data_IF_583186091894
#
_entry.id   IF_583186091894
#
_cell.length_a   1.000
_cell.length_b   1.000
_cell.length_c   1.000
_cell.angle_alpha   90.00
_cell.angle_beta   90.00
_cell.angle_gamma   90.00
#
_symmetry.space_group_name_H-M   'P 1'
#
loop_
_entity.id
_entity.type
_entity.pdbx_description
1 polymer ?
#
# COMPACT_ATOMS: atom_id res chain seq x y z
N UNK A 1 -12.04 -23.43 5.72
CA UNK A 1 -11.75 -22.44 5.23
C UNK A 1 -10.78 -23.01 3.79
N UNK A 2 -11.83 -23.51 2.78
CA UNK A 2 -10.52 -24.41 1.64
C UNK A 2 -9.33 -23.21 1.21
N UNK A 3 -8.15 -23.79 1.13
CA UNK A 3 -6.30 -23.06 1.41
C UNK A 3 -6.86 -22.96 -0.58
N UNK A 4 -6.60 -21.67 -0.91
CA UNK A 4 -6.74 -21.58 -2.63
C UNK A 4 -5.46 -21.31 -2.90
N UNK A 5 -5.34 -22.31 -3.22
CA UNK A 5 -3.59 -22.48 -3.98
C UNK A 5 -3.34 -21.66 -4.94
N UNK A 6 -2.32 -20.64 -5.58
CA UNK A 6 -2.18 -20.18 -6.89
C UNK A 6 -0.97 -20.53 -7.73
N UNK A 7 -0.77 -20.60 -8.54
CA UNK A 7 0.22 -20.67 -9.19
C UNK A 7 0.75 -19.73 -10.61
N UNK A 8 1.81 -19.00 -10.61
CA UNK A 8 1.68 -18.32 -11.48
C UNK A 8 3.11 -18.14 -12.25
N UNK A 9 3.08 -18.89 -13.25
CA UNK A 9 4.37 -19.03 -14.14
C UNK A 9 4.52 -18.09 -15.56
N UNK A 10 6.14 -17.78 -15.47
CA UNK A 10 6.35 -16.94 -16.84
C UNK A 10 6.70 -17.62 -17.74
N UNK A 11 5.61 -18.37 -18.71
CA UNK A 11 5.93 -19.13 -20.13
C UNK A 11 6.24 -18.10 -21.25
N UNK A 12 7.89 -18.78 -21.72
CA UNK A 12 8.77 -17.38 -22.34
C UNK A 12 8.15 -18.42 -23.79
N UNK A 13 6.96 -19.30 -24.16
CA UNK A 13 6.87 -19.46 -25.61
C UNK A 13 4.80 -19.42 -25.48
N UNK A 14 4.62 -19.30 -26.24
CA UNK A 14 2.86 -19.37 -26.91
C UNK A 14 2.81 -20.84 -25.88
N UNK A 15 1.60 -21.16 -24.67
CA UNK A 15 1.29 -22.59 -24.09
C UNK A 15 0.12 -23.15 -25.71
N UNK A 16 0.62 -24.65 -25.60
CA UNK A 16 -0.03 -25.07 -26.54
C UNK A 16 -1.86 -25.67 -25.47
N UNK A 17 -2.12 -26.07 -26.50
CA UNK A 17 -3.52 -26.35 -26.04
C UNK A 17 -3.19 -27.68 -25.28
N UNK A 18 -2.01 -28.52 -25.66
CA UNK A 18 -2.26 -29.45 -24.85
C UNK A 18 -1.55 -29.65 -23.27
N UNK A 19 -0.60 -28.83 -23.14
CA UNK A 19 0.01 -27.81 -22.33
C UNK A 19 -1.31 -27.95 -20.87
N UNK A 20 -2.13 -26.73 -21.23
CA UNK A 20 -3.33 -25.98 -20.86
C UNK A 20 -4.64 -27.14 -20.53
N UNK A 21 -4.51 -27.98 -21.08
CA UNK A 21 -5.27 -29.22 -21.11
C UNK A 21 -4.81 -30.07 -19.79
N UNK A 22 -3.48 -30.37 -19.56
CA UNK A 22 -2.59 -31.32 -18.33
C UNK A 22 -2.99 -30.18 -17.26
N UNK A 23 -2.69 -28.77 -17.34
CA UNK A 23 -3.03 -28.10 -16.33
C UNK A 23 -4.11 -28.11 -15.56
N UNK A 24 -5.26 -28.28 -16.30
CA UNK A 24 -6.86 -28.54 -16.04
C UNK A 24 -6.82 -29.81 -15.60
N UNK A 25 -6.35 -31.36 -16.05
CA UNK A 25 -6.30 -32.46 -15.76
C UNK A 25 -5.83 -32.35 -14.02
N UNK A 26 -4.59 -31.62 -13.70
CA UNK A 26 -4.02 -31.29 -12.67
C UNK A 26 -4.84 -30.56 -11.72
N UNK A 27 -5.85 -30.16 -11.91
CA UNK A 27 -6.98 -29.55 -11.28
C UNK A 27 -6.80 -27.79 -11.39
N UNK A 28 -5.88 -27.62 -11.88
CA UNK A 28 -5.84 -26.19 -12.03
C UNK A 28 -7.07 -25.76 -12.64
N UNK A 29 -7.53 -24.33 -12.28
CA UNK A 29 -8.20 -23.41 -12.93
C UNK A 29 -7.68 -22.10 -13.54
N UNK A 30 -7.70 -22.06 -14.71
CA UNK A 30 -7.30 -20.99 -15.43
C UNK A 30 -7.73 -19.60 -14.83
N UNK A 31 -7.35 -18.34 -14.23
CA UNK A 31 -7.96 -17.19 -13.64
C UNK A 31 -7.13 -16.42 -13.85
N UNK A 32 -6.61 -16.22 -15.08
CA UNK A 32 -5.73 -14.87 -15.61
C UNK A 32 -4.86 -15.17 -16.48
N UNK A 33 -4.93 -14.40 -17.70
CA UNK A 33 -4.06 -14.39 -18.71
C UNK A 33 -3.70 -12.90 -18.86
N UNK A 34 -2.42 -12.66 -18.77
CA UNK A 34 -1.75 -10.90 -18.82
C UNK A 34 -0.83 -11.15 -20.27
N UNK A 35 -1.13 -10.38 -20.60
CA UNK A 35 -0.95 -9.75 -22.13
C UNK A 35 0.05 -8.92 -22.77
N UNK A 36 1.22 -8.59 -22.60
CA UNK A 36 1.86 -7.81 -23.57
C UNK A 36 2.17 -7.17 -24.75
N UNK A 37 2.07 -5.99 -24.92
CA UNK A 37 2.23 -5.59 -26.68
C UNK A 37 3.24 -3.98 -26.45
N UNK A 38 4.22 -3.77 -27.30
CA UNK A 38 4.74 -3.00 -27.13
C UNK A 38 3.81 -1.98 -28.11
N UNK A 39 3.76 -0.71 -27.82
CA UNK A 39 2.92 0.59 -27.94
C UNK A 39 3.86 1.62 -28.37
N UNK A 40 3.66 2.07 -29.65
CA UNK A 40 4.38 3.41 -30.06
C UNK A 40 3.28 4.64 -29.83
N UNK A 41 4.02 5.95 -28.75
CA UNK A 41 3.36 6.77 -27.83
C UNK A 41 2.24 7.58 -29.15
N UNK A 42 2.18 7.31 -30.13
CA UNK A 42 0.67 8.33 -30.46
C UNK A 42 -0.16 6.95 -30.51
N UNK A 43 -0.29 5.77 -30.05
CA UNK A 43 -1.68 4.81 -30.19
C UNK A 43 -1.98 4.79 -28.87
N UNK A 44 -2.09 5.94 -28.17
CA UNK A 44 -2.40 6.20 -27.12
C UNK A 44 -4.40 6.24 -27.03
N UNK A 45 -5.47 5.56 -27.36
CA UNK A 45 -6.37 5.86 -26.76
C UNK A 45 -7.00 6.91 -26.43
N UNK A 46 -7.47 8.02 -27.34
CA UNK A 46 -7.38 9.64 -26.61
C UNK A 46 -9.18 9.19 -26.05
N UNK A 47 -8.72 9.15 -24.82
CA UNK A 47 -10.06 9.46 -23.11
C UNK A 47 -8.84 8.75 -22.25
N UNK A 48 -9.41 9.87 -20.90
CA UNK A 48 -9.09 9.15 -20.02
C UNK A 48 -9.07 7.51 -19.47
N UNK A 49 -8.19 6.68 -19.71
CA UNK A 49 -8.40 5.47 -19.00
C UNK A 49 -8.17 6.14 -17.70
N UNK A 50 -9.37 6.38 -17.11
CA UNK A 50 -9.54 5.86 -15.62
C UNK A 50 -9.00 4.61 -15.31
N UNK A 51 -7.94 4.20 -15.65
CA UNK A 51 -7.49 2.86 -15.48
C UNK A 51 -7.33 3.28 -13.78
N UNK A 52 -8.03 2.18 -12.75
CA UNK A 52 -7.84 2.19 -11.30
C UNK A 52 -6.40 2.26 -10.79
N UNK A 53 -5.85 3.25 -10.47
CA UNK A 53 -4.88 3.77 -10.41
C UNK A 53 -5.09 3.67 -8.66
N UNK A 54 -4.78 2.98 -8.57
CA UNK A 54 -5.05 2.28 -6.91
C UNK A 54 -3.74 3.13 -6.15
N UNK A 55 -4.10 4.58 -5.18
CA UNK A 55 -2.99 4.93 -4.83
C UNK A 55 -2.25 4.28 -3.84
N UNK A 56 -1.04 3.89 -3.74
CA UNK A 56 -0.17 3.47 -2.52
C UNK A 56 -0.27 3.96 -1.50
N UNK A 57 -0.62 3.21 -0.33
CA UNK A 57 -0.96 3.53 1.20
C UNK A 57 0.28 4.57 1.23
N UNK A 58 0.44 5.51 2.06
CA UNK A 58 1.24 6.28 2.79
C UNK A 58 2.40 5.53 3.81
N UNK A 59 3.36 5.64 3.80
CA UNK A 59 4.48 4.34 4.55
C UNK A 59 4.55 3.17 3.86
N UNK A 60 4.25 2.78 2.37
CA UNK A 60 4.55 1.79 1.58
C UNK A 60 4.92 2.44 0.22
N UNK A 61 5.55 1.55 -0.03
CA UNK A 61 6.34 1.23 -1.31
C UNK A 61 5.91 0.16 -2.24
N UNK A 62 5.94 0.28 -3.63
CA UNK A 62 6.54 -0.95 -4.08
C UNK A 62 7.33 -1.68 -4.42
N UNK A 63 7.60 -2.22 -4.03
CA UNK A 63 9.14 -3.37 -3.92
C UNK A 63 9.94 -3.44 -5.22
N UNK A 64 11.08 -3.22 -5.19
CA UNK A 64 12.18 -2.92 -6.45
C UNK A 64 12.27 -3.93 -7.75
N UNK A 65 11.28 -5.69 -7.53
CA UNK A 65 10.49 -6.64 -7.82
C UNK A 65 9.36 -6.31 -8.47
N UNK A 66 8.61 -5.07 -8.37
CA UNK A 66 7.29 -5.22 -8.97
C UNK A 66 6.08 -5.57 -8.01
N UNK A 67 6.46 -7.05 -7.40
CA UNK A 67 5.87 -8.13 -6.75
C UNK A 67 4.72 -7.71 -5.51
N UNK A 68 4.92 -6.59 -4.59
CA UNK A 68 4.08 -6.52 -3.50
C UNK A 68 4.66 -4.94 -2.87
N UNK A 69 3.71 -4.69 -1.87
CA UNK A 69 3.95 -3.68 -0.99
C UNK A 69 4.78 -3.76 -0.12
N UNK A 70 5.84 -2.99 0.16
CA UNK A 70 6.69 -2.92 1.28
C UNK A 70 7.07 -1.73 2.01
N UNK A 71 7.70 -1.61 2.92
CA UNK A 71 7.83 -0.85 3.97
C UNK A 71 8.46 0.66 3.23
N UNK A 72 8.25 1.43 3.32
CA UNK A 72 8.71 3.14 2.84
C UNK A 72 9.79 3.31 4.05
N UNK A 73 10.65 3.36 4.76
CA UNK A 73 11.40 3.93 5.85
C UNK A 73 10.78 5.04 6.14
N UNK A 74 11.32 6.46 5.41
CA UNK A 74 10.88 7.86 5.67
C UNK A 74 9.68 7.68 6.22
N UNK A 75 8.60 7.08 5.64
CA UNK A 75 7.16 7.53 5.96
C UNK A 75 6.58 6.48 6.76
N UNK A 76 7.28 5.47 7.03
CA UNK A 76 7.37 5.42 8.59
C UNK A 76 7.84 5.40 9.86
N UNK A 77 8.95 6.47 9.49
CA UNK A 77 9.30 6.89 10.88
C UNK A 77 7.71 8.39 10.60
N UNK A 78 7.52 9.01 9.98
CA UNK A 78 6.84 9.70 10.11
C UNK A 78 5.67 9.88 10.65
N UNK A 79 4.91 8.62 10.21
CA UNK A 79 3.69 7.57 10.73
C UNK A 79 4.05 7.50 12.42
N UNK A 80 4.67 6.86 12.83
CA UNK A 80 5.22 6.14 13.92
C UNK A 80 4.99 7.79 15.01
N UNK A 81 6.77 8.72 13.87
CA UNK A 81 5.99 10.11 15.10
C UNK A 81 4.97 10.78 15.56
N UNK A 82 4.00 10.56 14.62
CA UNK A 82 2.56 11.09 14.23
C UNK A 82 1.80 10.20 15.39
N UNK A 83 2.14 9.30 15.25
CA UNK A 83 0.95 8.49 16.50
C UNK A 83 1.70 8.78 17.66
N UNK A 84 2.99 8.84 17.80
CA UNK A 84 3.36 8.91 19.43
C UNK A 84 2.76 10.18 19.80
N UNK A 85 2.96 11.23 18.86
CA UNK A 85 2.42 12.54 19.60
C UNK A 85 1.03 12.51 19.39
N UNK A 86 0.08 11.63 18.89
CA UNK A 86 -1.59 11.67 19.41
C UNK A 86 -1.47 10.90 20.48
N UNK A 87 -1.21 9.89 20.48
CA UNK A 87 -1.44 9.15 21.84
C UNK A 87 -1.00 9.66 23.30
N UNK A 88 -0.23 10.61 23.25
CA UNK A 88 -0.09 11.41 23.80
C UNK A 88 -0.84 12.96 24.07
N UNK A 89 -2.04 12.93 23.71
CA UNK A 89 -3.17 13.86 23.33
C UNK A 89 -2.41 15.07 22.45
N UNK A 90 -1.43 15.08 21.53
CA UNK A 90 -1.38 16.52 21.51
C UNK A 90 -2.12 16.92 19.79
N UNK A 91 -2.65 17.89 20.03
CA UNK A 91 -3.12 18.32 19.18
C UNK A 91 -2.78 18.24 17.41
N UNK A 92 -3.23 17.68 16.39
CA UNK A 92 -2.59 17.70 15.40
C UNK A 92 -2.20 18.90 14.34
N UNK A 93 -2.39 19.89 15.29
CA UNK A 93 -1.31 20.96 14.90
C UNK A 93 -0.23 20.84 15.02
N UNK A 94 -0.03 20.74 16.47
CA UNK A 94 0.85 20.71 17.00
C UNK A 94 1.73 19.56 16.39
N UNK A 95 1.26 18.59 15.99
CA UNK A 95 2.19 17.29 15.32
C UNK A 95 2.70 17.61 13.83
N UNK A 96 1.70 18.54 12.84
CA UNK A 96 2.17 18.89 12.03
C UNK A 96 3.28 20.09 11.79
N UNK A 97 3.28 20.74 13.11
CA UNK A 97 4.79 21.87 13.55
C UNK A 97 5.77 21.06 13.53
N UNK A 98 5.91 19.90 14.31
CA UNK A 98 6.97 19.00 14.86
C UNK A 98 7.35 18.36 13.64
N UNK A 99 6.47 17.79 12.75
CA UNK A 99 6.90 17.15 11.58
C UNK A 99 7.65 18.02 10.23
N UNK A 100 6.99 19.40 10.06
CA UNK A 100 8.05 20.39 9.45
C UNK A 100 9.12 20.87 10.15
N UNK A 101 9.12 20.81 11.85
CA UNK A 101 9.90 21.42 12.07
C UNK A 101 11.28 20.24 11.85
N UNK A 102 11.05 19.33 11.77
CA UNK A 102 11.81 17.73 11.24
C UNK A 102 12.56 18.25 9.62
N UNK A 103 11.68 18.77 8.99
CA UNK A 103 11.70 18.97 7.51
C UNK A 103 11.04 17.63 6.65
N UNK A 104 10.36 17.48 7.52
CA UNK A 104 9.35 16.04 6.90
C UNK A 104 8.53 16.48 6.12
N UNK A 105 8.57 16.13 4.43
CA UNK A 105 7.41 16.62 3.46
C UNK A 105 6.25 15.33 3.06
N UNK A 106 5.20 15.85 2.59
CA UNK A 106 4.30 15.03 2.20
C UNK A 106 4.89 13.99 0.70
N UNK A 107 4.34 13.39 0.63
CA UNK A 107 4.86 13.01 -0.80
C UNK A 107 4.92 13.73 -2.21
N UNK A 108 4.04 15.19 -1.91
CA UNK A 108 3.74 15.81 -3.20
C UNK A 108 5.24 17.31 -2.63
N UNK A 109 5.55 16.67 -2.12
CA UNK A 109 6.50 17.88 -1.73
C UNK A 109 5.94 18.96 -0.35
N UNK A 110 4.56 18.72 -0.38
CA UNK A 110 4.33 19.93 0.56
C UNK A 110 4.10 20.16 1.96
N UNK A 111 4.30 20.66 2.48
CA UNK A 111 4.28 20.97 4.26
C UNK A 111 2.94 19.97 4.97
N UNK A 112 3.84 19.74 6.18
CA UNK A 112 2.34 19.20 7.09
C UNK A 112 1.42 20.23 7.14
N UNK A 113 0.24 19.68 7.37
CA UNK A 113 -0.98 20.58 8.14
C UNK A 113 -2.05 19.60 8.61
N UNK A 114 -2.67 20.01 9.58
CA UNK A 114 -3.31 19.21 10.38
C UNK A 114 -4.66 18.36 9.82
N UNK A 115 -4.91 18.75 8.30
CA UNK A 115 -6.14 18.01 7.07
C UNK A 115 -4.87 17.03 6.43
N UNK A 116 -4.07 16.88 6.39
CA UNK A 116 -3.58 16.25 5.59
C UNK A 116 -2.73 15.01 6.83
N UNK A 117 -2.55 15.30 7.92
CA UNK A 117 -2.45 14.53 9.48
C UNK A 117 -3.67 13.62 9.02
N UNK A 118 -5.31 14.34 9.48
CA UNK A 118 -6.26 13.79 9.35
C UNK A 118 -6.44 12.68 8.21
N UNK A 119 -6.28 13.07 7.06
CA UNK A 119 -6.70 11.94 5.78
C UNK A 119 -5.56 10.85 6.13
N UNK A 120 -4.16 11.37 6.34
CA UNK A 120 -3.49 10.15 7.14
C UNK A 120 -3.84 9.04 8.25
N UNK A 121 -4.41 9.30 8.99
CA UNK A 121 -5.51 8.66 10.28
C UNK A 121 -5.70 7.19 9.51
N UNK A 122 -6.79 7.33 8.90
CA UNK A 122 -7.98 6.13 8.62
C UNK A 122 -6.68 4.84 7.74
N UNK A 123 -5.72 5.77 7.25
CA UNK A 123 -4.81 5.09 6.28
C UNK A 123 -3.61 4.07 7.16
N UNK A 124 -2.98 4.91 8.15
CA UNK A 124 -2.52 4.08 9.54
C UNK A 124 -2.94 3.12 10.13
N UNK A 125 -4.78 3.12 10.27
CA UNK A 125 -4.98 1.72 10.62
C UNK A 125 -5.02 0.74 9.45
N UNK A 126 -4.97 0.85 8.31
CA UNK A 126 -5.37 0.00 7.06
C UNK A 126 -3.45 -0.61 6.95
N UNK A 127 -2.51 0.25 7.99
CA UNK A 127 -1.48 -1.11 8.00
C UNK A 127 -0.88 -1.56 8.87
N UNK A 128 -2.31 -1.89 9.41
CA UNK A 128 -2.89 -2.05 10.86
C UNK A 128 -2.17 -3.35 11.60
N UNK A 129 -1.98 -4.51 9.94
CA UNK A 129 -1.26 -5.85 10.71
C UNK A 129 0.20 -6.05 10.77
N UNK A 130 1.09 -5.05 9.28
CA UNK A 130 2.41 -5.09 9.38
C UNK A 130 3.32 -4.19 9.60
N UNK A 131 2.89 -2.50 10.41
CA UNK A 131 3.59 -2.21 11.20
C UNK A 131 3.82 -2.15 12.41
N UNK A 132 2.83 -3.19 13.04
CA UNK A 132 1.84 -3.06 14.54
C UNK A 132 2.14 -4.50 15.05
N UNK A 133 3.04 -5.89 14.51
CA UNK A 133 3.48 -6.96 14.96
C UNK A 133 4.42 -5.78 16.32
N UNK A 134 4.91 -5.11 16.04
CA UNK A 134 5.69 -4.28 17.74
C UNK A 134 5.32 -4.27 18.97
N UNK A 135 5.48 -5.24 19.62
CA UNK A 135 4.85 -4.92 20.96
C UNK A 135 4.69 -3.48 21.70
N UNK A 136 5.42 -2.99 21.16
CA UNK A 136 5.48 -1.09 21.57
C UNK A 136 4.06 -0.71 20.78
N UNK A 137 3.53 -1.04 19.86
CA UNK A 137 2.31 -0.22 19.27
C UNK A 137 1.22 -0.75 20.17
N UNK A 138 1.16 -2.02 20.03
CA UNK A 138 0.28 -2.59 21.16
C UNK A 138 0.19 -2.26 22.19
N UNK A 139 0.99 -1.91 22.75
CA UNK A 139 1.43 -0.67 24.39
C UNK A 139 0.44 0.77 24.04
N UNK A 140 0.41 1.22 23.08
CA UNK A 140 0.51 2.77 22.33
C UNK A 140 -1.18 2.46 22.20
N UNK A 141 -1.84 1.45 21.34
CA UNK A 141 -3.06 1.28 21.54
C UNK A 141 -3.96 1.27 22.62
N UNK A 142 -3.37 1.04 23.55
CA UNK A 142 -4.16 0.91 24.77
C UNK A 142 -4.73 2.46 25.58
N UNK A 143 -3.85 3.27 24.88
CA UNK A 143 -3.59 4.70 25.21
C UNK A 143 -4.12 5.45 24.24
N UNK A 144 -4.68 5.05 22.97
CA UNK A 144 -6.02 5.77 22.28
C UNK A 144 -6.93 6.17 22.89
N UNK A 145 -7.82 7.38 22.53
CA UNK A 145 -9.03 7.47 22.80
C UNK A 145 -9.70 6.49 22.41
N UNK A 146 -10.85 6.05 22.64
CA UNK A 146 -12.17 5.12 22.27
C UNK A 146 -12.67 6.18 21.38
N UNK A 147 -12.70 6.70 20.35
CA UNK A 147 -13.65 6.97 19.44
C UNK A 147 -15.14 6.64 19.62
N UNK A 148 -16.11 7.26 20.50
CA UNK A 148 -17.46 6.25 20.14
C UNK A 148 -17.34 4.71 20.73
N UNK A 149 -18.47 4.92 21.84
CA UNK A 149 -19.44 3.79 22.05
C UNK A 149 -21.13 4.35 21.79
#
# INVERSE_FOLDING_TARGET
>A
MPKKERLHETVTTMPTLEYLAQRIQDGWKLTGLEWERETTSDDRPAGPRKDWIEEIPYGLRVSDDCTRLVECAPEKEIIVLALDMIVEDCPLSRVAEELNLRGYQTREGNSWTPTALFNLLPRMIQMGPRLFTSQEWIARRKRLPKVGQ
#
